data_IF_972064568880
#
_entry.id   IF_972064568880
#
_cell.length_a   1.000
_cell.length_b   1.000
_cell.length_c   1.000
_cell.angle_alpha   90.00
_cell.angle_beta   90.00
_cell.angle_gamma   90.00
#
_symmetry.space_group_name_H-M   'P 1'
#
loop_
_entity.id
_entity.type
_entity.pdbx_description
1 polymer ?
#
# COMPACT_ATOMS: atom_id res chain seq x y z
N UNK A 1 71.62 -56.52 -27.31
CA UNK A 1 70.96 -55.38 -27.41
C UNK A 1 72.01 -53.95 -28.21
N UNK A 2 71.93 -53.70 -29.47
CA UNK A 2 72.95 -52.70 -29.90
C UNK A 2 73.41 -51.35 -29.24
N UNK A 3 74.28 -51.20 -29.08
CA UNK A 3 74.29 -49.65 -28.40
C UNK A 3 74.08 -48.26 -29.04
N UNK A 4 73.52 -48.27 -30.39
CA UNK A 4 72.97 -47.71 -31.38
C UNK A 4 71.71 -47.36 -30.91
N UNK A 5 70.69 -48.62 -30.44
CA UNK A 5 69.38 -48.24 -30.74
C UNK A 5 69.33 -47.80 -29.04
N UNK A 6 70.20 -48.04 -27.75
CA UNK A 6 70.33 -47.16 -26.58
C UNK A 6 70.41 -46.08 -26.98
N UNK A 7 71.34 -45.28 -26.92
CA UNK A 7 71.33 -43.97 -27.97
C UNK A 7 70.86 -43.21 -28.21
N UNK A 8 69.86 -43.84 -29.18
CA UNK A 8 68.96 -43.14 -30.19
C UNK A 8 67.60 -43.40 -28.91
N UNK A 9 66.99 -43.81 -28.20
CA UNK A 9 65.83 -44.23 -27.29
C UNK A 9 66.69 -43.22 -25.60
N UNK A 10 67.61 -42.66 -25.80
CA UNK A 10 67.94 -41.92 -24.58
C UNK A 10 67.74 -40.26 -25.12
N UNK A 11 67.94 -40.59 -26.51
CA UNK A 11 68.19 -39.21 -27.16
C UNK A 11 66.29 -38.74 -27.25
N UNK A 12 65.78 -39.60 -27.54
CA UNK A 12 64.03 -39.69 -27.84
C UNK A 12 63.40 -39.33 -26.39
N UNK A 13 63.89 -39.82 -25.40
CA UNK A 13 63.63 -39.63 -24.09
C UNK A 13 63.68 -38.19 -23.73
N UNK A 14 64.56 -37.83 -23.81
CA UNK A 14 65.60 -36.37 -23.92
C UNK A 14 64.85 -35.40 -24.27
N UNK A 15 64.27 -35.60 -25.47
CA UNK A 15 64.25 -34.66 -26.76
C UNK A 15 62.04 -34.79 -25.67
N UNK A 16 61.61 -36.20 -25.56
CA UNK A 16 60.01 -35.49 -24.81
C UNK A 16 59.94 -34.90 -23.60
N UNK A 17 60.96 -35.15 -22.73
CA UNK A 17 60.70 -34.49 -21.36
C UNK A 17 61.27 -33.06 -21.99
N UNK A 18 62.37 -33.05 -22.77
CA UNK A 18 62.24 -31.53 -23.24
C UNK A 18 60.96 -30.82 -23.37
N UNK A 19 59.85 -30.91 -24.10
CA UNK A 19 58.87 -30.91 -24.63
C UNK A 19 57.89 -30.84 -23.78
N UNK A 20 57.88 -31.34 -22.99
CA UNK A 20 57.01 -31.63 -21.37
C UNK A 20 57.30 -30.35 -20.43
N UNK A 21 58.77 -30.18 -20.34
CA UNK A 21 59.23 -28.88 -19.78
C UNK A 21 58.81 -27.76 -20.30
N UNK A 22 58.96 -27.29 -21.57
CA UNK A 22 58.45 -26.35 -22.43
C UNK A 22 57.09 -26.46 -22.37
N UNK A 23 55.84 -27.54 -22.19
CA UNK A 23 54.68 -27.21 -22.58
C UNK A 23 53.86 -26.67 -21.18
N UNK A 24 55.32 -27.15 -20.07
CA UNK A 24 55.07 -26.76 -18.38
C UNK A 24 55.28 -25.34 -17.95
N UNK A 25 56.52 -24.74 -18.63
CA UNK A 25 56.97 -23.45 -18.49
C UNK A 25 55.33 -22.48 -19.17
N UNK A 26 55.44 -22.84 -20.46
CA UNK A 26 54.23 -22.07 -21.18
C UNK A 26 52.87 -22.08 -19.90
N UNK A 27 52.68 -22.88 -19.62
CA UNK A 27 51.53 -23.16 -19.22
C UNK A 27 51.84 -22.20 -17.71
N UNK A 28 52.72 -22.41 -16.86
CA UNK A 28 53.25 -21.92 -15.94
C UNK A 28 53.29 -19.96 -16.39
N UNK A 29 53.82 -19.87 -17.45
CA UNK A 29 53.72 -18.22 -17.60
C UNK A 29 52.27 -17.85 -17.77
N UNK A 30 51.38 -18.40 -18.24
CA UNK A 30 50.13 -18.34 -18.38
C UNK A 30 49.30 -17.86 -17.41
N UNK A 31 49.42 -18.80 -16.64
CA UNK A 31 49.08 -18.75 -14.83
C UNK A 31 49.34 -17.46 -14.11
N UNK A 32 51.05 -17.27 -14.44
CA UNK A 32 51.51 -16.16 -13.46
C UNK A 32 50.92 -14.67 -14.62
N UNK A 33 50.92 -14.62 -15.52
CA UNK A 33 49.86 -13.30 -16.44
C UNK A 33 48.65 -13.33 -15.74
N UNK A 34 47.90 -14.10 -15.96
CA UNK A 34 46.44 -14.60 -15.20
C UNK A 34 46.55 -13.96 -13.96
N UNK A 35 47.40 -14.21 -12.75
CA UNK A 35 47.06 -13.76 -11.56
C UNK A 35 47.92 -12.50 -11.47
N UNK A 36 48.25 -12.10 -12.67
CA UNK A 36 49.33 -10.34 -12.41
C UNK A 36 47.78 -9.57 -12.29
N UNK A 37 46.82 -9.94 -13.71
CA UNK A 37 45.96 -9.39 -13.89
C UNK A 37 44.29 -9.56 -13.00
N UNK A 38 44.51 -10.48 -12.27
CA UNK A 38 43.43 -10.61 -11.10
C UNK A 38 44.32 -9.40 -10.59
N UNK A 39 45.34 -9.62 -9.57
CA UNK A 39 46.13 -8.66 -8.79
C UNK A 39 45.87 -7.05 -9.18
N UNK A 40 45.56 -6.71 -10.42
CA UNK A 40 45.73 -5.13 -10.93
C UNK A 40 44.00 -4.86 -10.52
N UNK A 41 43.32 -5.78 -10.88
CA UNK A 41 42.24 -6.23 -11.33
C UNK A 41 41.44 -5.29 -9.64
N UNK A 42 41.90 -6.15 -8.33
CA UNK A 42 41.59 -6.16 -7.23
C UNK A 42 42.08 -4.66 -6.63
N UNK A 43 43.12 -4.29 -7.19
CA UNK A 43 44.10 -3.14 -6.47
C UNK A 43 43.09 -1.88 -7.06
N UNK A 44 42.78 -2.01 -8.48
CA UNK A 44 42.02 -1.07 -8.92
C UNK A 44 40.21 -0.84 -8.10
N UNK A 45 39.63 -2.19 -8.03
CA UNK A 45 38.21 -2.10 -7.24
C UNK A 45 38.75 -1.63 -5.48
N UNK A 46 39.53 -1.78 -5.39
CA UNK A 46 40.09 -1.43 -3.90
C UNK A 46 39.89 0.53 -4.00
N UNK A 47 40.54 1.26 -5.12
CA UNK A 47 40.71 2.24 -5.35
C UNK A 47 39.29 2.74 -5.26
N UNK A 48 38.54 2.31 -5.90
CA UNK A 48 37.39 2.81 -6.62
C UNK A 48 36.53 2.74 -5.33
N UNK A 49 36.58 1.95 -4.51
CA UNK A 49 35.53 1.68 -3.32
C UNK A 49 36.45 2.53 -2.14
N UNK A 50 37.15 3.34 -2.35
CA UNK A 50 37.82 3.98 -1.47
C UNK A 50 37.21 5.12 -1.90
N UNK A 51 37.46 6.25 -2.84
CA UNK A 51 36.61 7.15 -3.64
C UNK A 51 35.38 7.04 -3.72
N UNK A 52 35.00 5.83 -3.95
CA UNK A 52 32.61 5.61 -3.82
C UNK A 52 32.65 6.12 -1.86
N UNK A 53 33.74 5.78 -0.77
CA UNK A 53 33.57 6.19 0.30
C UNK A 53 33.85 7.43 0.95
N UNK A 54 35.31 8.23 0.53
CA UNK A 54 35.21 9.47 0.13
C UNK A 54 34.05 10.35 -0.14
N UNK A 55 33.08 10.10 -1.38
CA UNK A 55 32.16 10.33 -2.06
C UNK A 55 31.03 10.44 -1.27
N UNK A 56 30.95 9.54 -0.03
CA UNK A 56 30.03 9.23 0.53
C UNK A 56 30.03 10.38 1.87
N UNK A 57 30.88 10.48 2.59
CA UNK A 57 31.62 11.46 3.43
C UNK A 57 31.18 12.64 3.15
N UNK A 58 31.48 13.14 1.89
CA UNK A 58 31.28 14.03 1.24
C UNK A 58 29.92 15.16 1.16
N UNK A 59 28.75 13.98 1.01
CA UNK A 59 27.37 13.99 0.66
C UNK A 59 26.75 13.80 2.50
N UNK A 60 27.68 13.28 3.13
CA UNK A 60 26.92 13.19 4.42
C UNK A 60 27.47 14.65 5.15
N UNK A 61 28.46 15.08 5.37
CA UNK A 61 28.76 16.67 5.66
C UNK A 61 27.77 17.85 4.87
N UNK A 62 27.49 17.36 3.62
CA UNK A 62 26.57 18.27 2.87
C UNK A 62 24.99 18.16 3.63
N UNK A 63 24.93 17.29 4.19
CA UNK A 63 23.57 17.19 4.37
C UNK A 63 23.27 17.17 5.93
N UNK A 64 24.66 17.21 6.81
CA UNK A 64 24.13 17.64 7.85
C UNK A 64 24.05 19.58 7.99
N UNK A 65 25.19 19.84 7.17
CA UNK A 65 25.08 21.50 7.28
C UNK A 65 23.84 22.13 6.74
N UNK A 66 22.87 21.07 5.92
CA UNK A 66 21.45 21.58 5.62
C UNK A 66 20.18 21.21 6.64
N UNK A 67 21.08 20.14 7.52
CA UNK A 67 20.27 19.55 8.87
C UNK A 67 20.24 20.85 9.60
N UNK A 68 21.65 21.39 9.74
CA UNK A 68 21.89 22.82 10.98
C UNK A 68 21.07 24.12 10.59
N UNK A 69 21.07 23.80 9.01
CA UNK A 69 20.60 25.04 8.60
C UNK A 69 18.76 25.11 8.70
N UNK A 70 18.14 24.04 9.09
CA UNK A 70 16.91 23.35 8.87
C UNK A 70 16.29 24.44 9.86
N UNK A 71 17.52 23.59 11.14
CA UNK A 71 17.04 23.69 12.52
C UNK A 71 16.89 24.82 13.43
N UNK A 72 18.25 25.64 12.63
CA UNK A 72 17.94 27.48 12.59
C UNK A 72 16.76 28.52 12.28
N UNK A 73 16.22 27.86 11.20
CA UNK A 73 14.95 28.09 10.41
C UNK A 73 14.04 27.75 11.32
N UNK A 74 13.73 26.59 11.82
CA UNK A 74 12.59 25.89 13.29
C UNK A 74 12.58 26.91 14.12
N UNK A 75 14.07 27.15 14.94
CA UNK A 75 14.09 28.18 15.88
C UNK A 75 13.40 29.79 15.64
N UNK A 76 13.29 30.39 14.05
CA UNK A 76 13.12 30.80 13.88
C UNK A 76 11.74 31.33 13.83
N UNK A 77 11.20 30.20 13.52
CA UNK A 77 9.91 30.10 13.29
C UNK A 77 8.93 29.86 14.90
N UNK A 78 9.31 28.63 15.44
CA UNK A 78 9.00 28.80 17.02
C UNK A 78 8.80 30.68 17.70
N UNK A 79 10.38 30.83 18.08
CA UNK A 79 10.37 32.55 18.10
C UNK A 79 9.47 33.60 17.59
N UNK A 80 8.96 33.38 16.38
CA UNK A 80 7.74 34.37 16.04
C UNK A 80 6.82 34.14 16.38
N UNK A 81 6.05 32.80 16.59
CA UNK A 81 5.10 31.95 16.65
C UNK A 81 5.03 32.61 18.73
N UNK A 82 5.73 32.49 19.14
CA UNK A 82 5.68 32.82 20.67
C UNK A 82 5.58 34.30 21.06
N UNK A 83 6.16 35.29 19.98
CA UNK A 83 6.39 37.19 19.84
C UNK A 83 4.50 36.58 19.42
N UNK A 84 4.05 36.20 18.50
CA UNK A 84 2.79 36.23 18.32
C UNK A 84 1.25 36.09 19.38
N UNK A 85 1.80 34.76 20.24
CA UNK A 85 1.06 34.81 21.35
C UNK A 85 0.77 35.14 22.34
N UNK A 86 2.35 36.32 22.78
CA UNK A 86 2.29 37.39 23.79
C UNK A 86 1.54 38.42 22.90
N UNK A 87 1.82 38.86 21.87
CA UNK A 87 0.58 39.58 21.12
C UNK A 87 -1.17 39.56 21.50
N UNK A 88 -1.05 38.27 21.11
CA UNK A 88 -2.94 38.24 21.21
C UNK A 88 -2.80 37.91 22.56
N UNK A 89 -2.08 37.37 23.65
CA UNK A 89 -2.03 37.48 24.90
C UNK A 89 -2.55 38.94 25.63
N UNK A 90 -1.68 39.80 24.77
CA UNK A 90 -2.01 41.59 25.65
C UNK A 90 -3.30 41.71 24.99
N UNK A 91 -3.82 41.76 23.70
CA UNK A 91 -4.71 41.93 22.99
C UNK A 91 -6.10 41.39 23.83
N UNK A 92 -6.23 40.30 24.43
CA UNK A 92 -7.02 39.79 25.23
C UNK A 92 -7.14 39.93 26.55
N UNK A 93 -6.40 40.58 27.19
CA UNK A 93 -6.04 41.22 28.11
C UNK A 93 -6.54 42.84 28.53
N UNK A 94 -6.82 43.52 26.90
CA UNK A 94 -6.90 44.67 26.75
C UNK A 94 -8.71 45.14 26.33
N UNK A 95 -8.91 43.97 26.10
CA UNK A 95 -10.86 43.78 25.73
C UNK A 95 -11.40 43.48 27.03
N UNK A 96 -10.60 42.34 27.71
CA UNK A 96 -11.26 42.42 28.88
C UNK A 96 -11.36 42.99 29.91
N UNK A 97 -10.32 43.78 29.84
CA UNK A 97 -10.32 45.46 30.61
C UNK A 97 -12.00 46.41 29.98
N UNK A 98 -11.88 46.80 28.60
CA UNK A 98 -12.83 47.48 28.27
C UNK A 98 -14.35 46.59 28.35
N UNK A 99 -14.47 45.43 28.73
CA UNK A 99 -15.96 44.68 28.70
C UNK A 99 -16.01 45.21 30.28
N UNK A 100 -14.97 44.78 31.12
CA UNK A 100 -15.33 45.40 32.62
C UNK A 100 -15.48 46.97 33.14
N UNK A 101 -15.06 47.77 32.38
CA UNK A 101 -15.16 49.18 32.40
C UNK A 101 -16.93 49.44 31.90
N UNK A 102 -17.00 48.70 30.60
CA UNK A 102 -18.82 48.85 30.02
C UNK A 102 -20.00 48.21 30.83
N UNK A 103 -18.93 46.97 31.61
CA UNK A 103 -20.16 45.97 32.53
C UNK A 103 -20.45 47.15 33.69
N UNK A 104 -19.18 48.08 34.44
CA UNK A 104 -19.64 49.18 35.67
C UNK A 104 -20.33 50.18 34.95
N UNK A 105 -20.39 51.11 33.66
CA UNK A 105 -21.30 52.31 33.11
C UNK A 105 -22.24 51.26 33.22
N UNK A 106 -22.90 50.30 32.74
CA UNK A 106 -24.30 49.46 32.06
C UNK A 106 -25.26 49.63 33.90
N UNK A 107 -24.29 48.92 35.05
CA UNK A 107 -24.53 48.92 36.58
C UNK A 107 -25.24 50.61 36.68
N UNK A 108 -23.99 51.42 36.36
CA UNK A 108 -24.65 52.61 37.31
C UNK A 108 -25.37 53.34 36.47
N UNK A 109 -25.82 52.97 34.93
CA UNK A 109 -27.17 53.77 34.31
C UNK A 109 -28.38 52.85 34.97
N UNK A 110 -28.50 51.65 35.27
CA UNK A 110 -29.71 51.05 35.45
C UNK A 110 -29.92 51.63 37.23
N UNK A 111 -28.98 51.37 37.89
CA UNK A 111 -28.98 52.26 39.41
C UNK A 111 -29.49 53.61 39.13
N UNK A 112 -29.11 54.58 38.01
CA UNK A 112 -29.79 55.66 38.35
C UNK A 112 -31.13 55.83 37.15
N UNK A 113 -31.54 54.61 36.39
CA UNK A 113 -32.89 54.49 35.98
C UNK A 113 -34.01 54.00 37.21
N UNK A 114 -33.11 53.11 38.27
CA UNK A 114 -33.94 52.42 39.09
C UNK A 114 -34.56 54.20 40.47
N UNK A 115 -33.71 54.51 40.69
CA UNK A 115 -33.76 55.75 41.27
C UNK A 115 -34.91 56.53 40.70
N UNK A 116 -34.82 56.64 39.12
CA UNK A 116 -36.37 57.58 38.59
C UNK A 116 -36.94 56.89 38.50
N UNK A 117 -37.51 55.67 38.43
CA UNK A 117 -38.55 54.82 38.49
C UNK A 117 -39.35 54.21 39.98
N UNK A 118 -38.51 54.41 41.12
CA UNK A 118 -38.91 55.04 42.52
C UNK A 118 -39.23 56.28 42.84
N UNK A 119 -39.25 57.40 41.95
CA UNK A 119 -39.95 58.68 41.97
C UNK A 119 -41.02 58.68 41.35
N UNK A 120 -41.03 58.02 40.36
CA UNK A 120 -42.74 57.97 39.81
C UNK A 120 -43.61 56.91 39.82
N UNK A 121 -43.30 55.72 40.80
CA UNK A 121 -43.97 55.14 41.22
C UNK A 121 -44.89 55.59 42.66
N UNK A 122 -44.18 56.28 43.53
CA UNK A 122 -44.83 57.39 44.30
C UNK A 122 -46.09 58.18 43.36
N UNK A 123 -45.94 58.41 42.37
CA UNK A 123 -47.24 59.09 41.57
C UNK A 123 -48.37 58.30 40.94
N UNK A 124 -47.99 57.24 41.06
CA UNK A 124 -49.17 56.25 40.44
C UNK A 124 -49.57 55.02 41.14
N UNK A 125 -49.59 55.35 42.45
CA UNK A 125 -50.55 54.65 43.14
C UNK A 125 -52.00 55.28 43.41
N UNK A 126 -52.43 55.86 42.57
CA UNK A 126 -53.88 56.09 42.05
C UNK A 126 -54.36 56.15 40.83
N UNK A 127 -54.17 55.08 40.14
CA UNK A 127 -54.94 54.44 39.58
C UNK A 127 -55.32 53.23 38.66
N UNK A 128 -56.72 52.04 38.83
CA UNK A 128 -56.98 51.13 37.68
C UNK A 128 -56.37 49.45 38.29
N UNK A 129 -56.96 49.00 38.92
CA UNK A 129 -58.05 47.49 38.43
C UNK A 129 -58.35 47.13 37.58
N UNK A 130 -57.98 45.60 37.29
CA UNK A 130 -59.00 44.81 36.14
C UNK A 130 -58.97 45.00 35.18
N UNK A 131 -58.18 43.84 34.05
CA UNK A 131 -58.83 42.78 33.55
C UNK A 131 -57.76 41.54 33.64
N UNK A 132 -59.18 40.25 33.32
CA UNK A 132 -58.88 38.88 32.94
C UNK A 132 -58.48 38.41 31.65
N UNK A 133 -58.29 37.05 31.58
CA UNK A 133 -58.42 36.12 30.93
C UNK A 133 -58.24 35.65 29.35
N UNK A 134 -57.31 35.24 29.17
CA UNK A 134 -57.60 33.73 28.64
C UNK A 134 -57.25 33.00 26.80
N UNK A 135 -56.86 32.06 26.97
CA UNK A 135 -56.72 30.99 25.56
C UNK A 135 -56.71 30.99 24.28
N UNK A 136 -55.92 30.02 23.11
CA UNK A 136 -55.93 28.70 23.77
C UNK A 136 -54.59 28.41 22.54
N UNK A 137 -54.11 27.02 22.77
CA UNK A 137 -53.77 25.63 21.41
C UNK A 137 -53.45 25.70 20.40
N UNK A 138 -52.79 24.98 19.97
CA UNK A 138 -52.53 23.83 18.71
C UNK A 138 -51.74 24.76 18.00
N UNK A 139 -50.22 24.53 16.79
CA UNK A 139 -50.31 23.18 16.21
C UNK A 139 -49.05 22.55 16.30
N UNK A 140 -48.54 21.07 15.93
CA UNK A 140 -47.65 20.28 15.91
C UNK A 140 -47.38 20.00 14.41
N UNK A 141 -45.69 20.34 14.51
CA UNK A 141 -45.05 19.79 13.16
C UNK A 141 -43.93 19.15 13.20
N UNK A 142 -44.03 18.04 13.70
CA UNK A 142 -43.07 16.81 13.33
C UNK A 142 -42.32 16.81 12.16
N UNK A 143 -40.76 17.36 11.84
CA UNK A 143 -40.58 17.29 10.39
C UNK A 143 -38.84 16.31 10.84
N UNK A 144 -38.91 15.22 10.14
CA UNK A 144 -37.89 14.30 10.24
C UNK A 144 -36.58 14.63 9.52
N UNK A 145 -35.86 15.19 10.15
CA UNK A 145 -34.60 15.24 9.65
C UNK A 145 -34.09 13.54 9.72
N UNK A 146 -33.97 12.94 8.77
CA UNK A 146 -32.72 11.76 8.32
C UNK A 146 -31.50 12.90 8.35
N UNK A 147 -30.73 12.88 9.33
CA UNK A 147 -29.81 12.97 9.17
C UNK A 147 -28.69 11.81 8.56
N UNK A 148 -28.72 11.61 7.08
CA UNK A 148 -27.59 10.87 6.82
C UNK A 148 -26.53 11.21 8.35
N UNK A 149 -25.95 10.14 8.95
CA UNK A 149 -25.05 10.13 9.88
C UNK A 149 -23.97 9.75 8.77
N UNK A 150 -23.17 11.13 8.61
CA UNK A 150 -21.90 11.05 7.59
C UNK A 150 -20.70 9.79 8.57
N UNK A 151 -20.74 9.04 8.66
CA UNK A 151 -20.28 8.04 9.02
C UNK A 151 -18.63 8.25 9.08
N UNK A 152 -18.67 8.57 9.86
CA UNK A 152 -16.52 8.83 9.77
C UNK A 152 -15.87 9.90 9.47
N UNK A 153 -16.02 11.04 10.29
CA UNK A 153 -14.66 11.83 10.24
C UNK A 153 -13.45 11.16 9.87
N UNK A 154 -12.91 10.74 8.91
CA UNK A 154 -11.73 10.15 8.65
C UNK A 154 -10.68 10.69 8.96
N UNK A 155 -10.02 10.11 10.18
CA UNK A 155 -8.90 10.83 10.93
C UNK A 155 -7.90 10.86 9.78
N UNK A 156 -7.98 10.64 8.73
CA UNK A 156 -7.17 10.58 7.63
C UNK A 156 -6.48 12.27 7.29
N UNK A 157 -7.40 12.89 7.30
CA UNK A 157 -7.20 13.90 6.21
C UNK A 157 -6.78 15.13 7.02
N UNK A 158 -5.74 15.58 7.90
CA UNK A 158 -5.30 16.33 8.17
C UNK A 158 -4.04 16.47 7.44
N UNK A 159 -2.81 15.33 7.39
CA UNK A 159 -1.45 14.85 7.10
C UNK A 159 -1.28 14.87 5.95
N UNK A 160 -2.61 14.95 4.95
CA UNK A 160 -2.46 14.52 3.35
C UNK A 160 -2.74 15.87 2.81
N UNK A 161 -3.40 17.26 3.26
CA UNK A 161 -2.97 18.27 1.99
C UNK A 161 -1.54 18.75 2.39
N UNK A 162 -1.44 18.73 3.05
CA UNK A 162 0.15 19.26 3.59
C UNK A 162 1.34 18.18 2.30
N UNK A 163 1.24 17.13 1.78
CA UNK A 163 2.12 15.96 1.13
C UNK A 163 0.99 16.41 -0.17
N UNK A 164 0.17 16.69 -0.33
CA UNK A 164 -0.51 17.30 -1.88
C UNK A 164 0.03 18.68 -2.27
N UNK A 165 -0.24 19.49 -1.26
CA UNK A 165 0.57 21.11 -1.46
C UNK A 165 1.69 21.01 -1.68
N UNK A 166 2.78 20.09 -1.45
CA UNK A 166 4.37 19.61 -1.42
C UNK A 166 4.29 19.20 -2.75
N UNK A 167 3.49 18.33 -3.40
CA UNK A 167 3.43 17.82 -4.64
C UNK A 167 2.75 18.54 -5.75
N UNK A 168 1.94 19.35 -5.61
CA UNK A 168 1.60 20.63 -6.25
C UNK A 168 2.47 22.16 -6.40
N UNK A 169 3.60 22.13 -5.36
CA UNK A 169 3.89 22.99 -5.37
C UNK A 169 5.46 23.18 -6.31
N UNK A 170 5.69 21.91 -6.47
CA UNK A 170 6.98 21.24 -7.21
C UNK A 170 7.03 20.99 -8.69
N UNK A 171 8.30 20.84 -9.50
CA UNK A 171 7.99 20.55 -10.41
C UNK A 171 8.01 18.80 -10.69
N UNK A 172 7.58 18.25 -10.02
CA UNK A 172 7.12 17.16 -10.01
C UNK A 172 5.84 16.51 -11.26
N UNK A 173 6.12 15.48 -11.86
CA UNK A 173 4.96 14.91 -13.01
C UNK A 173 4.07 13.77 -13.13
N UNK A 174 2.94 13.59 -12.75
CA UNK A 174 1.86 12.90 -12.72
C UNK A 174 2.10 11.88 -14.16
N UNK A 175 2.09 10.87 -13.23
CA UNK A 175 2.47 9.37 -14.26
C UNK A 175 3.73 9.23 -14.28
N UNK A 176 4.57 9.86 -13.66
CA UNK A 176 5.91 9.73 -13.82
C UNK A 176 6.93 9.64 -12.31
N UNK A 177 6.68 10.29 -11.73
CA UNK A 177 7.32 10.98 -10.63
C UNK A 177 6.12 10.47 -9.27
N UNK A 178 4.94 10.34 -9.46
CA UNK A 178 3.94 9.73 -8.79
C UNK A 178 2.70 9.74 -9.32
N UNK A 179 1.76 8.88 -9.16
CA UNK A 179 0.48 8.87 -9.71
C UNK A 179 -0.77 9.46 -8.64
N UNK A 180 -0.71 10.38 -8.90
CA UNK A 180 -1.87 11.08 -8.73
C UNK A 180 -3.44 10.95 -9.01
N UNK A 181 -4.48 10.79 -8.42
CA UNK A 181 -5.94 10.12 -9.16
C UNK A 181 -7.22 10.89 -8.09
N UNK A 182 -7.47 12.19 -8.62
CA UNK A 182 -8.50 12.77 -7.64
C UNK A 182 -9.96 12.16 -7.85
N UNK A 183 -10.01 12.57 -9.43
CA UNK A 183 -11.28 12.03 -9.93
C UNK A 183 -12.61 11.03 -9.52
N UNK A 184 -13.66 10.99 -9.18
CA UNK A 184 -13.94 9.88 -8.93
C UNK A 184 -14.55 8.91 -10.24
N UNK A 185 -14.84 7.82 -9.75
CA UNK A 185 -15.57 6.57 -11.12
C UNK A 185 -14.41 6.20 -11.54
N UNK A 186 -13.10 6.48 -11.53
CA UNK A 186 -11.78 6.43 -12.51
C UNK A 186 -11.44 4.82 -12.57
N UNK A 187 -11.05 4.10 -13.50
CA UNK A 187 -10.61 2.95 -14.01
C UNK A 187 -9.06 3.05 -14.68
N UNK A 188 -8.30 2.78 -13.77
CA UNK A 188 -6.20 3.09 -14.16
C UNK A 188 -6.07 2.18 -14.63
N UNK A 189 -5.46 1.65 -15.63
CA UNK A 189 -5.06 0.67 -16.16
C UNK A 189 -3.61 0.63 -16.10
N UNK A 190 -2.79 0.07 -15.69
CA UNK A 190 -1.16 -0.10 -15.87
C UNK A 190 -0.89 -1.28 -16.56
N UNK A 191 0.52 -1.35 -17.14
CA UNK A 191 1.07 -2.45 -17.80
C UNK A 191 1.33 -3.61 -17.26
N UNK A 192 1.02 -4.74 -17.29
CA UNK A 192 1.26 -6.06 -16.91
C UNK A 192 2.66 -6.34 -16.42
N UNK A 193 2.97 -6.91 -15.56
CA UNK A 193 4.47 -7.49 -15.54
C UNK A 193 5.14 -6.73 -15.64
N UNK A 194 5.40 -5.52 -15.84
CA UNK A 194 6.20 -3.86 -15.92
C UNK A 194 5.92 -3.19 -14.11
N UNK A 195 7.32 -3.36 -13.70
CA UNK A 195 7.56 -2.56 -12.56
C UNK A 195 7.17 -1.17 -12.93
N UNK A 196 6.03 -0.33 -11.88
CA UNK A 196 5.70 1.18 -12.26
C UNK A 196 6.24 1.70 -11.08
N UNK A 197 7.20 2.59 -11.08
CA UNK A 197 8.13 3.31 -9.84
C UNK A 197 7.62 4.74 -9.76
N UNK A 198 7.20 4.62 -8.23
CA UNK A 198 6.64 5.88 -8.27
C UNK A 198 7.39 6.75 -6.70
N UNK A 199 8.56 7.39 -7.16
CA UNK A 199 9.67 7.72 -6.33
C UNK A 199 8.97 8.17 -5.28
N UNK A 200 7.41 8.94 -5.38
CA UNK A 200 7.08 9.57 -4.32
C UNK A 200 5.53 9.21 -3.54
N UNK A 201 4.71 8.88 -4.67
CA UNK A 201 3.47 7.75 -4.21
C UNK A 201 2.85 7.46 -5.55
N UNK A 202 2.01 6.86 -4.88
CA UNK A 202 0.33 6.25 -5.64
C UNK A 202 -0.73 7.29 -4.70
N UNK A 203 -1.58 8.01 -5.15
CA UNK A 203 -2.39 8.75 -4.23
C UNK A 203 -3.79 8.42 -5.00
N UNK A 204 -4.67 7.50 -4.64
CA UNK A 204 -6.19 7.42 -5.09
C UNK A 204 -6.99 8.37 -3.84
N UNK A 205 -7.24 9.57 -4.04
CA UNK A 205 -7.75 10.29 -3.54
C UNK A 205 -9.74 10.57 -3.61
N UNK A 206 -9.72 10.30 -5.14
CA UNK A 206 -11.31 10.13 -5.58
C UNK A 206 -12.03 9.10 -4.79
N UNK A 207 -13.42 8.60 -4.89
CA UNK A 207 -14.33 8.19 -4.57
C UNK A 207 -14.29 6.90 -5.77
N UNK A 208 -14.49 5.83 -5.35
CA UNK A 208 -14.65 4.45 -6.67
C UNK A 208 -13.75 4.57 -7.80
N UNK A 209 -12.47 4.90 -6.91
CA UNK A 209 -11.31 4.50 -8.41
C UNK A 209 -10.89 2.73 -8.32
N UNK A 210 -10.50 2.54 -9.57
CA UNK A 210 -9.92 1.44 -9.40
C UNK A 210 -8.99 1.21 -9.97
N UNK A 211 -7.69 0.66 -9.26
CA UNK A 211 -6.49 0.71 -10.21
C UNK A 211 -6.31 -0.57 -10.34
N UNK A 212 -5.79 -1.45 -11.39
CA UNK A 212 -5.65 -2.62 -12.33
C UNK A 212 -4.32 -2.77 -13.31
N UNK A 213 -4.43 -3.49 -13.97
CA UNK A 213 -3.68 -4.28 -15.13
C UNK A 213 -4.33 -4.12 -16.33
N UNK A 214 -3.81 -3.77 -17.31
CA UNK A 214 -4.55 -3.85 -18.69
C UNK A 214 -3.64 -5.21 -18.95
N UNK A 215 -4.88 -6.07 -19.47
CA UNK A 215 -4.82 -7.53 -20.38
C UNK A 215 -5.26 -7.63 -21.59
N UNK A 216 -4.71 -8.14 -22.73
CA UNK A 216 -5.52 -8.62 -23.62
C UNK A 216 -5.43 -9.63 -23.88
N UNK A 217 -6.72 -10.17 -23.64
CA UNK A 217 -7.20 -11.66 -23.48
C UNK A 217 -7.30 -12.10 -25.45
N UNK A 218 -7.57 -11.49 -25.74
CA UNK A 218 -7.97 -11.38 -27.01
C UNK A 218 -6.51 -11.92 -28.04
N UNK A 219 -5.67 -10.95 -27.99
CA UNK A 219 -4.33 -11.63 -28.57
C UNK A 219 -3.72 -12.43 -27.70
N UNK A 220 -3.69 -12.98 -26.60
CA UNK A 220 -3.06 -13.58 -25.58
C UNK A 220 -4.19 -14.47 -25.01
N UNK A 221 -4.65 -15.84 -24.78
CA UNK A 221 -5.80 -16.24 -24.26
C UNK A 221 -4.85 -16.59 -22.36
N UNK A 222 -3.42 -16.81 -23.09
CA UNK A 222 -2.60 -17.28 -21.68
C UNK A 222 -2.29 -16.03 -21.14
N UNK A 223 -2.80 -14.47 -21.34
CA UNK A 223 -1.78 -13.42 -20.30
C UNK A 223 -2.74 -13.10 -18.82
N UNK A 224 -1.94 -13.06 -18.02
CA UNK A 224 -2.29 -13.28 -16.60
C UNK A 224 -1.79 -11.90 -16.08
N UNK A 225 -3.08 -11.69 -15.02
CA UNK A 225 -2.31 -10.15 -14.36
C UNK A 225 -1.59 -9.90 -13.33
N UNK A 226 -0.76 -9.39 -13.44
CA UNK A 226 0.32 -9.05 -12.56
C UNK A 226 1.08 -7.27 -12.32
N UNK A 227 0.01 -6.87 -11.40
CA UNK A 227 0.60 -5.83 -10.86
C UNK A 227 1.89 -5.57 -9.82
N UNK A 228 2.54 -4.97 -10.55
CA UNK A 228 4.18 -4.08 -9.64
C UNK A 228 4.17 -3.18 -9.53
N UNK A 229 4.12 -2.29 -7.86
CA UNK A 229 3.85 -1.31 -7.97
C UNK A 229 5.29 -0.96 -7.18
N UNK A 230 6.14 0.26 -7.10
CA UNK A 230 7.36 0.83 -6.40
C UNK A 230 6.77 1.91 -6.08
N UNK A 231 6.89 1.97 -4.68
CA UNK A 231 6.32 3.61 -4.04
C UNK A 231 7.05 4.13 -3.44
N UNK A 232 6.86 5.55 -3.08
CA UNK A 232 7.79 6.09 -1.62
C UNK A 232 5.85 5.61 -0.76
N UNK A 233 4.87 6.71 -0.88
CA UNK A 233 3.73 6.64 -0.35
C UNK A 233 2.95 5.70 -1.30
N UNK A 234 2.03 5.17 -0.51
CA UNK A 234 0.45 4.26 -0.90
C UNK A 234 -0.87 4.71 0.09
N UNK A 235 -1.00 5.50 -0.64
CA UNK A 235 -2.21 5.82 -0.33
C UNK A 235 -3.77 5.90 -0.75
N UNK A 236 -4.90 5.48 -0.38
CA UNK A 236 -6.27 4.98 -1.03
C UNK A 236 -6.96 5.79 0.28
N UNK A 237 -7.89 6.83 -0.05
CA UNK A 237 -7.92 7.76 0.98
C UNK A 237 -9.21 6.97 1.48
N UNK A 238 -10.31 6.62 0.33
CA UNK A 238 -11.87 6.43 0.10
C UNK A 238 -12.47 4.61 0.10
N UNK A 239 -12.98 4.40 1.16
CA UNK A 239 -13.20 2.90 1.33
C UNK A 239 -14.07 2.58 -0.09
N UNK A 240 -14.53 3.25 -0.50
CA UNK A 240 -15.33 2.34 -2.32
C UNK A 240 -13.93 2.42 -3.13
N UNK A 241 -12.17 2.55 -2.92
CA UNK A 241 -11.65 2.96 -4.02
C UNK A 241 -10.66 1.42 -3.58
N UNK A 242 -10.12 1.02 -5.00
CA UNK A 242 -10.08 -0.45 -5.03
C UNK A 242 -8.41 -0.44 -5.65
N UNK A 243 -7.32 -0.91 -5.45
CA UNK A 243 -6.41 -1.88 -6.04
C UNK A 243 -6.80 -3.45 -6.57
N UNK A 244 -7.01 -3.76 -7.97
CA UNK A 244 -7.77 -5.15 -8.03
C UNK A 244 -7.03 -5.51 -9.46
N UNK A 245 -6.69 -6.80 -8.94
CA UNK A 245 -6.03 -7.89 -9.58
C UNK A 245 -7.51 -9.32 -9.52
N UNK A 246 -8.67 -9.12 -9.09
CA UNK A 246 -9.43 -10.29 -8.95
C UNK A 246 -9.49 -10.92 -10.85
N UNK A 247 -10.13 -12.22 -10.64
CA UNK A 247 -10.50 -12.97 -11.57
C UNK A 247 -9.51 -12.87 -13.12
N UNK A 248 -8.38 -11.91 -12.89
CA UNK A 248 -6.74 -11.74 -13.57
C UNK A 248 -5.53 -12.95 -13.45
N UNK A 249 -5.72 -14.02 -12.83
CA UNK A 249 -5.37 -15.15 -12.74
C UNK A 249 -5.66 -16.36 -13.86
N UNK A 250 -5.36 -17.88 -13.62
CA UNK A 250 -5.56 -18.78 -14.37
C UNK A 250 -6.70 -19.14 -15.37
N UNK A 251 -7.33 -18.68 -16.45
CA UNK A 251 -8.83 -19.34 -16.73
C UNK A 251 -9.45 -20.49 -16.06
N UNK A 252 -10.79 -20.40 -16.45
CA UNK A 252 -11.69 -22.22 -16.35
C UNK A 252 -10.93 -23.31 -16.97
N UNK A 253 -10.61 -24.24 -15.74
CA UNK A 253 -9.83 -25.34 -15.88
C UNK A 253 -8.22 -25.34 -16.24
N UNK A 254 -7.64 -24.56 -16.14
CA UNK A 254 -6.27 -23.90 -16.03
C UNK A 254 -5.75 -23.39 -14.72
N UNK A 255 -4.69 -24.21 -14.60
CA UNK A 255 -3.82 -23.65 -13.49
C UNK A 255 -3.40 -25.10 -12.81
N UNK A 256 -2.29 -25.08 -11.55
CA UNK A 256 -1.91 -26.00 -10.82
C UNK A 256 -2.45 -26.42 -10.32
N UNK A 257 -3.23 -25.89 -9.40
CA UNK A 257 -4.81 -26.57 -8.74
C UNK A 257 -6.12 -26.20 -9.15
N UNK A 258 -5.97 -26.32 -10.74
CA UNK A 258 -7.30 -26.40 -11.27
C UNK A 258 -8.65 -27.50 -10.52
N UNK A 259 -9.65 -26.63 -10.81
CA UNK A 259 -11.33 -27.53 -10.35
C UNK A 259 -11.09 -28.86 -11.32
N UNK A 260 -11.59 -29.86 -11.05
CA UNK A 260 -12.18 -31.11 -11.75
C UNK A 260 -13.68 -30.34 -12.29
N UNK A 261 -13.36 -31.33 -13.48
CA UNK A 261 -14.74 -30.97 -14.66
C UNK A 261 -15.95 -31.97 -13.97
N UNK A 262 -17.14 -31.83 -14.11
CA UNK A 262 -18.04 -32.41 -13.50
C UNK A 262 -19.18 -31.97 -13.49
N UNK A 263 -20.21 -32.59 -13.05
CA UNK A 263 -21.48 -32.28 -13.15
C UNK A 263 -22.04 -30.98 -13.14
N UNK A 264 -21.62 -30.44 -11.57
CA UNK A 264 -21.09 -29.03 -11.09
C UNK A 264 -19.54 -29.11 -10.97
N UNK A 265 -18.76 -28.33 -11.71
CA UNK A 265 -17.26 -28.28 -11.32
C UNK A 265 -17.05 -28.07 -9.92
N UNK A 266 -16.01 -28.46 -9.63
CA UNK A 266 -15.23 -28.36 -8.72
C UNK A 266 -14.63 -27.03 -8.70
N UNK A 267 -14.55 -26.31 -7.63
CA UNK A 267 -13.81 -25.18 -6.98
C UNK A 267 -11.75 -25.17 -7.31
N UNK A 268 -11.31 -24.09 -7.65
CA UNK A 268 -9.68 -23.82 -8.22
C UNK A 268 -9.13 -23.77 -6.64
N UNK A 269 -8.44 -24.64 -6.27
CA UNK A 269 -6.88 -24.56 -5.51
C UNK A 269 -5.59 -23.29 -5.42
N UNK A 270 -6.19 -22.93 -4.38
CA UNK A 270 -4.36 -21.86 -4.50
C UNK A 270 -4.06 -22.40 -2.78
N UNK A 271 -3.37 -21.33 -2.20
CA UNK A 271 -3.36 -21.61 -1.17
C UNK A 271 -3.87 -21.99 0.41
N UNK A 272 -5.59 -22.68 -0.12
CA UNK A 272 -5.95 -23.66 0.51
C UNK A 272 -6.67 -24.42 -0.72
N UNK A 273 -7.20 -25.66 -0.14
CA UNK A 273 -8.42 -26.46 -1.16
C UNK A 273 -9.06 -25.96 -1.98
N UNK A 274 -9.43 -26.41 -2.78
CA UNK A 274 -10.68 -25.78 -3.21
C UNK A 274 -12.19 -27.10 -3.23
N UNK A 275 -12.89 -26.62 -2.44
CA UNK A 275 -13.67 -27.60 -2.37
C UNK A 275 -14.95 -28.50 -3.18
N UNK A 276 -15.39 -29.35 -2.98
CA UNK A 276 -15.94 -30.17 -4.19
C UNK A 276 -17.33 -30.34 -3.05
N UNK A 277 -18.29 -30.97 -3.99
CA UNK A 277 -19.42 -31.42 -3.44
C UNK A 277 -19.26 -32.75 -3.69
N UNK A 278 -19.84 -33.45 -2.38
CA UNK A 278 -19.46 -34.91 -1.74
C UNK A 278 -19.71 -35.79 -2.56
N UNK A 279 -20.61 -35.46 -3.27
CA UNK A 279 -21.72 -36.43 -4.54
C UNK A 279 -20.35 -36.80 -5.32
N UNK A 280 -20.16 -38.21 -5.51
CA UNK A 280 -19.41 -38.57 -6.64
C UNK A 280 -19.93 -37.94 -8.51
N UNK A 281 -20.87 -37.16 -8.21
CA UNK A 281 -20.95 -37.10 -9.80
C UNK A 281 -20.64 -35.73 -10.27
N UNK A 282 -19.70 -34.72 -9.10
CA UNK A 282 -19.23 -33.62 -8.51
C UNK A 282 -18.05 -34.03 -9.24
N UNK A 283 -17.30 -32.35 -9.97
CA UNK A 283 -15.51 -32.14 -9.99
C UNK A 283 -15.60 -32.15 -8.47
N UNK A 284 -14.17 -33.04 -8.92
CA UNK A 284 -13.10 -32.79 -7.40
C UNK A 284 -12.88 -31.10 -7.49
N UNK A 285 -12.37 -30.58 -6.16
CA UNK A 285 -11.58 -29.59 -5.66
C UNK A 285 -10.25 -29.76 -6.20
N UNK A 286 -9.78 -28.71 -6.44
CA UNK A 286 -8.31 -28.43 -6.85
C UNK A 286 -7.21 -28.57 -5.81
N UNK A 287 -6.52 -28.96 -5.80
CA UNK A 287 -5.36 -29.34 -4.86
C UNK A 287 -4.56 -27.95 -4.34
N UNK A 288 -3.92 -27.58 -3.14
CA UNK A 288 -3.22 -26.73 -2.84
C UNK A 288 -1.72 -26.52 -3.08
N UNK A 289 -0.65 -25.15 -3.60
CA UNK A 289 0.35 -25.37 -4.16
C UNK A 289 0.68 -23.69 -3.75
N UNK A 290 1.92 -23.72 -3.99
CA UNK A 290 2.72 -22.29 -3.38
C UNK A 290 3.01 -22.42 -2.03
N UNK A 291 4.21 -21.60 -1.63
CA UNK A 291 4.61 -21.75 -0.47
C UNK A 291 3.65 -19.99 0.26
N UNK A 292 4.25 -20.24 1.90
CA UNK A 292 2.80 -19.40 2.23
C UNK A 292 3.63 -17.48 2.49
N UNK A 293 4.96 -17.85 2.37
CA UNK A 293 6.08 -16.64 2.29
C UNK A 293 5.99 -15.87 0.86
N UNK A 294 5.70 -16.71 -0.01
CA UNK A 294 6.13 -15.61 -1.30
C UNK A 294 7.38 -15.26 -1.54
N UNK A 295 8.47 -16.06 -1.43
CA UNK A 295 10.02 -14.95 -1.30
C UNK A 295 10.62 -16.05 -2.89
N UNK A 296 10.20 -17.59 -2.33
CA UNK A 296 10.87 -18.55 -3.51
C UNK A 296 10.00 -18.13 -4.89
N UNK A 297 8.68 -18.21 -4.49
CA UNK A 297 7.36 -17.56 -6.04
C UNK A 297 6.46 -17.36 -5.77
N UNK A 298 5.72 -16.64 -6.60
CA UNK A 298 4.74 -15.87 -6.09
C UNK A 298 3.80 -16.44 -7.75
N UNK A 299 2.64 -17.21 -6.97
CA UNK A 299 1.59 -17.95 -8.35
C UNK A 299 0.28 -17.10 -7.99
N UNK A 300 -0.11 -17.22 -9.29
CA UNK A 300 -1.48 -16.71 -9.69
C UNK A 300 -2.70 -17.83 -9.22
N UNK A 301 -3.73 -17.46 -9.11
CA UNK A 301 -4.89 -18.00 -8.58
C UNK A 301 -5.26 -18.88 -9.69
N UNK A 302 -5.97 -20.40 -9.68
CA UNK A 302 -5.98 -21.38 -10.53
C UNK A 302 -7.61 -21.25 -10.67
N UNK A 303 -7.89 -21.56 -12.05
CA UNK A 303 -9.37 -21.38 -12.40
C UNK A 303 -9.94 -22.84 -12.00
N UNK A 304 -11.42 -22.51 -11.79
CA UNK A 304 -12.55 -23.71 -11.62
C UNK A 304 -12.71 -24.70 -12.24
N UNK A 305 -13.10 -25.51 -11.99
CA UNK A 305 -13.52 -26.66 -12.80
C UNK A 305 -14.87 -26.08 -13.64
N UNK A 306 -15.23 -26.48 -15.08
CA UNK A 306 -16.44 -26.15 -15.94
C UNK A 306 -17.73 -27.59 -15.45
N UNK A 307 -18.67 -27.39 -15.52
CA UNK A 307 -19.55 -28.17 -15.51
C UNK A 307 -20.95 -28.89 -16.77
N UNK A 308 -20.60 -29.84 -16.99
CA UNK A 308 -21.30 -30.64 -17.80
C UNK A 308 -22.86 -30.50 -17.90
N UNK A 309 -23.58 -30.56 -17.04
CA UNK A 309 -25.19 -30.36 -17.14
C UNK A 309 -25.83 -29.51 -17.89
N UNK A 310 -25.37 -27.75 -18.07
CA UNK A 310 -25.98 -27.05 -18.60
C UNK A 310 -24.82 -26.40 -19.80
N UNK A 311 -25.85 -25.43 -20.76
CA UNK A 311 -24.85 -24.99 -22.19
C UNK A 311 -23.80 -24.25 -21.74
N UNK A 312 -22.32 -24.95 -22.05
CA UNK A 312 -21.26 -24.26 -21.53
C UNK A 312 -21.41 -23.40 -19.96
N UNK A 313 -21.06 -24.08 -19.20
CA UNK A 313 -20.89 -23.87 -18.01
C UNK A 313 -19.10 -23.34 -17.55
N UNK A 314 -18.17 -22.97 -17.77
CA UNK A 314 -17.03 -22.05 -17.54
C UNK A 314 -16.64 -21.84 -16.39
N UNK A 315 -16.31 -22.98 -15.06
CA UNK A 315 -15.50 -22.54 -14.04
C UNK A 315 -15.30 -21.49 -13.91
N UNK A 316 -15.13 -20.56 -12.36
CA UNK A 316 -14.53 -19.23 -12.31
C UNK A 316 -13.27 -18.62 -12.77
N UNK A 317 -12.37 -17.78 -12.93
CA UNK A 317 -10.69 -17.43 -13.07
C UNK A 317 -10.49 -17.37 -11.58
N UNK A 318 -9.07 -17.58 -11.87
CA UNK A 318 -8.06 -17.75 -10.55
C UNK A 318 -7.92 -16.19 -10.41
N UNK A 319 -7.78 -15.80 -9.20
CA UNK A 319 -7.02 -14.30 -9.10
C UNK A 319 -5.27 -14.27 -9.69
N UNK A 320 -5.10 -12.66 -9.76
CA UNK A 320 -3.86 -12.17 -10.43
C UNK A 320 -2.67 -12.24 -9.35
N UNK A 321 -2.51 -11.21 -9.47
CA UNK A 321 -1.00 -11.34 -8.34
C UNK A 321 -0.71 -9.30 -8.66
N UNK A 322 -0.30 -8.96 -6.96
CA UNK A 322 -0.13 -7.66 -7.03
C UNK A 322 0.99 -7.65 -6.10
N UNK A 323 2.15 -7.50 -6.35
CA UNK A 323 3.25 -6.99 -6.11
C UNK A 323 3.18 -5.61 -5.29
N UNK A 324 3.39 -5.09 -4.04
CA UNK A 324 4.34 -3.83 -3.68
C UNK A 324 5.12 -3.72 -2.90
N UNK A 325 6.18 -2.74 -3.07
CA UNK A 325 7.53 -2.27 -2.85
C UNK A 325 7.14 -0.84 -1.97
N UNK A 326 6.45 -0.76 -0.76
CA UNK A 326 6.54 0.59 -0.25
C UNK A 326 7.58 1.58 0.66
N UNK A 327 8.51 2.17 0.05
CA UNK A 327 9.57 2.61 0.99
C UNK A 327 9.06 3.47 2.25
N UNK A 328 7.87 4.14 2.60
CA UNK A 328 7.85 5.06 3.42
C UNK A 328 6.65 4.94 4.24
N UNK A 329 5.08 4.64 3.44
CA UNK A 329 3.89 4.89 4.25
C UNK A 329 3.15 3.98 3.59
N UNK A 330 2.24 3.57 4.09
CA UNK A 330 1.08 2.50 3.49
C UNK A 330 0.10 3.38 4.03
N UNK A 331 -1.21 4.03 3.53
CA UNK A 331 -2.37 4.07 3.94
C UNK A 331 -3.50 3.57 3.01
N UNK A 332 -4.14 1.91 3.78
CA UNK A 332 -5.46 2.26 3.14
C UNK A 332 -6.47 2.05 3.36
N UNK A 333 -7.62 3.08 3.09
CA UNK A 333 -8.58 3.29 3.64
C UNK A 333 -9.83 2.15 2.78
N UNK A 334 -9.24 1.96 1.86
CA UNK A 334 -10.43 1.17 0.69
C UNK A 334 -9.84 -0.40 0.69
N UNK A 335 -9.39 -0.69 -0.27
CA UNK A 335 -9.21 -2.49 -0.40
C UNK A 335 -8.15 -2.51 -1.81
N UNK A 336 -7.28 -3.62 -1.19
CA UNK A 336 -6.07 -4.17 -2.17
C UNK A 336 -7.18 -6.09 -2.05
N UNK A 337 -7.64 -6.07 -3.58
CA UNK A 337 -7.75 -7.40 -3.72
C UNK A 337 -6.97 -8.30 -4.79
N UNK A 338 -7.04 -9.62 -5.07
CA UNK A 338 -6.90 -10.41 -5.73
C UNK A 338 -7.68 -11.49 -5.48
N UNK A 339 -9.17 -11.98 -5.98
CA UNK A 339 -10.08 -12.41 -5.82
C UNK A 339 -10.22 -13.62 -6.63
N UNK A 340 -10.87 -14.89 -6.64
CA UNK A 340 -10.97 -15.79 -7.69
C UNK A 340 -12.57 -15.61 -8.11
N UNK A 341 -13.09 -15.55 -9.36
CA UNK A 341 -14.35 -15.42 -9.93
C UNK A 341 -15.42 -16.18 -9.68
N UNK A 342 -16.59 -15.86 -9.45
CA UNK A 342 -17.39 -16.63 -9.32
C UNK A 342 -18.19 -17.57 -10.89
N UNK A 343 -18.75 -18.65 -10.35
CA UNK A 343 -19.52 -19.34 -11.78
C UNK A 343 -20.67 -19.65 -11.39
N UNK A 344 -22.01 -19.47 -12.25
CA UNK A 344 -23.29 -20.87 -11.91
C UNK A 344 -22.91 -21.82 -12.84
N UNK A 345 -22.63 -23.10 -11.38
CA UNK A 345 -22.70 -23.95 -11.94
C UNK A 345 -21.47 -24.90 -12.44
N UNK A 346 -20.32 -24.08 -12.56
CA UNK A 346 -18.81 -24.06 -12.85
C UNK A 346 -18.52 -24.15 -11.05
N UNK A 347 -17.23 -24.13 -10.99
CA UNK A 347 -16.54 -24.23 -9.78
C UNK A 347 -15.85 -22.76 -9.45
N UNK A 348 -15.91 -22.47 -8.72
CA UNK A 348 -14.89 -20.68 -8.11
C UNK A 348 -13.70 -20.71 -8.77
N UNK A 349 -13.23 -19.77 -8.65
CA UNK A 349 -12.00 -19.35 -9.38
C UNK A 349 -10.44 -19.19 -7.83
N UNK A 350 -10.09 -20.06 -7.63
CA UNK A 350 -9.13 -19.33 -6.45
C UNK A 350 -8.50 -18.34 -6.66
N UNK A 351 -8.47 -17.65 -5.16
CA UNK A 351 -7.84 -16.51 -4.99
C UNK A 351 -6.30 -16.53 -5.25
N UNK A 352 -5.72 -15.12 -5.63
CA UNK A 352 -4.04 -15.07 -6.12
C UNK A 352 -3.17 -14.58 -4.96
N UNK A 353 -2.55 -13.86 -5.51
CA UNK A 353 -1.34 -13.67 -4.84
C UNK A 353 -0.92 -11.85 -4.05
N UNK A 354 -0.88 -11.69 -2.94
CA UNK A 354 -0.62 -10.23 -2.54
C UNK A 354 0.83 -10.43 -1.72
N UNK A 355 2.09 -9.69 -2.44
CA UNK A 355 3.07 -9.59 -1.65
C UNK A 355 3.23 -8.15 -1.37
N UNK A 356 3.29 -7.73 0.52
CA UNK A 356 3.84 -5.81 0.34
C UNK A 356 4.84 -6.31 0.93
N UNK A 357 5.97 -5.18 0.46
CA UNK A 357 7.45 -5.26 1.46
C UNK A 357 7.05 -3.79 1.52
N UNK A 358 7.49 -3.22 2.94
CA UNK A 358 7.72 -2.30 3.73
C UNK A 358 9.24 -2.07 3.69
N UNK A 359 10.17 -0.94 3.17
CA UNK A 359 10.96 -1.01 3.14
C UNK A 359 11.37 0.19 4.12
N UNK A 360 10.97 1.33 5.01
CA UNK A 360 10.70 2.17 5.47
C UNK A 360 11.56 2.25 7.24
N UNK A 361 12.45 0.62 7.59
CA UNK A 361 12.81 0.51 8.78
C UNK A 361 13.93 1.57 9.02
N UNK A 362 14.53 2.29 8.17
CA UNK A 362 15.89 2.76 8.25
C UNK A 362 15.80 4.00 9.12
N UNK A 363 14.66 5.08 9.66
CA UNK A 363 14.67 5.55 10.94
C UNK A 363 13.72 5.23 11.49
N UNK A 364 13.15 5.30 13.08
CA UNK A 364 12.40 4.42 13.55
C UNK A 364 10.94 5.25 13.79
N UNK A 365 9.84 3.78 12.93
CA UNK A 365 8.95 4.39 11.99
C UNK A 365 8.12 5.55 12.69
N UNK A 366 8.44 6.67 11.68
CA UNK A 366 7.61 7.86 12.74
C UNK A 366 6.14 8.04 12.05
N UNK A 367 5.68 7.17 10.93
CA UNK A 367 4.62 6.96 10.06
C UNK A 367 3.74 5.93 10.28
N UNK A 368 2.69 6.13 11.09
CA UNK A 368 1.87 4.87 11.06
C UNK A 368 1.17 4.64 10.00
N UNK A 369 0.82 3.36 9.72
CA UNK A 369 0.67 2.48 8.55
C UNK A 369 -0.95 1.56 8.58
N UNK A 370 -1.88 2.11 7.90
CA UNK A 370 -3.14 1.43 7.56
C UNK A 370 -3.31 0.38 6.51
N UNK A 371 -3.43 -0.77 7.07
CA UNK A 371 -3.61 -1.57 6.25
C UNK A 371 -5.00 -1.98 5.07
N UNK A 372 -6.02 -1.33 6.32
CA UNK A 372 -7.27 -1.43 5.30
C UNK A 372 -8.35 -3.12 5.01
N UNK A 373 -9.05 -3.09 3.66
CA UNK A 373 -8.98 -4.45 3.39
C UNK A 373 -8.67 -4.80 2.69
N UNK A 374 -7.89 -6.35 2.61
CA UNK A 374 -7.06 -7.08 1.70
C UNK A 374 -7.08 -8.01 1.83
N UNK A 375 -7.79 -8.26 0.37
CA UNK A 375 -8.09 -10.03 0.12
C UNK A 375 -7.87 -10.87 -0.81
N UNK A 376 -7.28 -12.32 -0.91
CA UNK A 376 -7.33 -12.85 -1.68
C UNK A 376 -8.54 -14.28 -1.79
N UNK A 377 -9.72 -14.08 -1.50
CA UNK A 377 -10.37 -14.82 -1.42
C UNK A 377 -10.92 -15.41 -2.75
N UNK A 378 -11.21 -17.22 -2.80
CA UNK A 378 -11.73 -17.70 -3.93
C UNK A 378 -12.81 -17.11 -4.39
N UNK A 379 -13.67 -17.54 -5.65
CA UNK A 379 -15.08 -17.46 -5.98
C UNK A 379 -15.88 -18.44 -5.40
N UNK A 380 -17.23 -18.38 -5.66
CA UNK A 380 -18.44 -19.19 -5.34
C UNK A 380 -18.11 -19.52 -3.42
N UNK A 381 -18.12 -18.41 -2.76
CA UNK A 381 -17.84 -18.37 -1.41
C UNK A 381 -19.01 -18.86 -0.27
N UNK A 382 -20.12 -18.67 -0.66
CA UNK A 382 -22.06 -19.17 -0.73
C UNK A 382 -21.82 -20.71 -0.69
N UNK A 383 -20.74 -20.98 -1.89
CA UNK A 383 -21.75 -21.88 -2.93
C UNK A 383 -20.82 -23.61 -2.37
N UNK A 384 -21.60 -24.83 -2.56
CA UNK A 384 -20.41 -25.90 -2.16
C UNK A 384 -18.79 -26.50 -2.92
N UNK A 385 -19.10 -25.75 -4.33
CA UNK A 385 -18.09 -25.63 -5.35
C UNK A 385 -17.23 -24.36 -5.16
N UNK A 386 -17.00 -23.65 -4.05
CA UNK A 386 -15.83 -22.62 -3.55
C UNK A 386 -14.74 -22.85 -3.96
N UNK A 387 -13.99 -21.67 -4.69
CA UNK A 387 -12.50 -22.19 -4.25
C UNK A 387 -11.91 -21.90 -3.40
N UNK A 388 -10.54 -22.36 -2.79
CA UNK A 388 -9.82 -22.10 -2.49
C UNK A 388 -9.37 -20.67 -2.04
N UNK A 389 -8.79 -20.27 -0.83
CA UNK A 389 -7.76 -18.74 -0.86
C UNK A 389 -6.67 -18.76 -1.92
N UNK A 390 -6.23 -17.73 -1.68
CA UNK A 390 -5.07 -17.27 -2.00
C UNK A 390 -3.95 -16.79 -0.97
N UNK A 391 -3.11 -15.83 -0.88
CA UNK A 391 -1.78 -16.10 -0.08
C UNK A 391 -1.83 -14.29 0.10
N UNK A 392 -1.64 -14.21 1.17
CA UNK A 392 -0.53 -12.36 1.54
C UNK A 392 0.20 -12.78 2.33
N UNK A 393 1.51 -12.08 1.88
CA UNK A 393 2.27 -11.53 2.59
C UNK A 393 3.00 -10.13 2.64
N UNK A 394 3.27 -9.99 4.15
CA UNK A 394 3.45 -8.82 4.39
C UNK A 394 4.65 -8.97 5.41
N UNK A 395 5.60 -7.82 4.62
CA UNK A 395 7.59 -7.89 5.00
C UNK A 395 7.34 -6.56 5.40
N UNK A 396 8.47 -6.29 6.62
CA UNK A 396 9.18 -4.68 7.23
C UNK A 396 8.34 -4.40 8.18
N UNK A 397 7.12 -5.09 8.51
CA UNK A 397 6.54 -4.57 9.63
C UNK A 397 5.87 -5.50 10.69
N UNK A 398 5.57 -5.41 12.20
CA UNK A 398 5.09 -6.29 12.90
C UNK A 398 3.37 -6.09 12.73
N UNK A 399 2.49 -6.93 12.67
CA UNK A 399 0.77 -6.50 12.53
C UNK A 399 0.10 -6.66 13.96
N UNK A 400 -0.39 -5.55 13.87
CA UNK A 400 -1.35 -5.50 15.54
C UNK A 400 -2.73 -6.65 14.98
N UNK A 401 -3.13 -7.19 15.65
CA UNK A 401 -4.53 -8.04 15.65
C UNK A 401 -5.56 -6.93 15.40
N UNK A 402 -5.21 -6.04 15.50
CA UNK A 402 -6.32 -5.05 14.81
C UNK A 402 -6.05 -4.82 13.10
N UNK A 403 -5.20 -4.94 13.04
CA UNK A 403 -4.49 -4.79 11.21
C UNK A 403 -4.88 -5.99 10.54
N UNK A 404 -4.76 -7.40 11.39
CA UNK A 404 -5.06 -8.52 10.74
C UNK A 404 -6.85 -8.45 10.44
N UNK A 405 -7.54 -8.49 11.42
CA UNK A 405 -9.23 -8.26 11.09
C UNK A 405 -9.57 -8.04 9.52
N UNK A 406 -9.13 -7.26 9.05
CA UNK A 406 -9.68 -7.08 7.63
C UNK A 406 -8.64 -7.71 6.45
N UNK A 407 -7.83 -8.60 7.14
CA UNK A 407 -6.98 -9.16 6.24
C UNK A 407 -7.17 -10.57 5.69
N UNK A 408 -7.77 -11.00 4.48
CA UNK A 408 -8.32 -12.46 4.17
C UNK A 408 -7.73 -13.06 3.03
N UNK A 409 -7.14 -14.19 2.88
CA UNK A 409 -6.34 -15.08 3.94
C UNK A 409 -5.66 -14.09 5.22
N UNK A 410 -5.51 -15.17 6.46
CA UNK A 410 -4.14 -14.66 7.57
C UNK A 410 -3.01 -14.54 6.69
N UNK A 411 -2.22 -13.03 6.76
CA UNK A 411 -1.29 -13.34 5.88
C UNK A 411 0.05 -13.75 6.85
N UNK A 412 0.97 -14.31 6.05
CA UNK A 412 2.31 -14.25 6.11
C UNK A 412 2.80 -12.81 6.64
N UNK A 413 3.23 -13.03 8.22
CA UNK A 413 3.87 -11.77 8.27
C UNK A 413 5.76 -11.61 9.07
N UNK A 414 6.46 -11.04 8.59
CA UNK A 414 7.64 -11.05 9.52
C UNK A 414 8.58 -9.82 9.09
N UNK A 415 9.31 -9.31 9.69
CA UNK A 415 9.96 -7.79 10.26
C UNK A 415 11.53 -7.77 8.51
N UNK A 416 11.54 -9.38 8.36
CA UNK A 416 12.78 -9.33 7.33
C UNK A 416 12.13 -10.32 6.37
N UNK A 417 12.73 -10.31 5.67
CA UNK A 417 12.75 -10.89 3.59
C UNK A 417 13.43 -12.24 3.96
#
# INVERSE_FOLDING_TARGET
>A
MNVTNLEKLVKRKCDEQGKQIDDFKDKLLDKIQTMTTLITNIQQLKLDFIQQNIEFKKQLEQCQIKFDEFEKYKQSIENRLDNQDTHIQRLQNQIKRKIEEEEEEEVEEVEEEEEFEEEFEEEEEEDEEEKDEKEDKDDDKEKENGQEQDITSFKCNEHCENILSSIKSSNLKNGTDFLLINENNQKIKLKNKEWHNYNFGVFLLGKNITLTVSIDREKNKDELGHLKIKAGHLWIKHPSSTIDCSELGYPSNQGPGKGGIGRCGGGGGYGTKGERDISTIYGKGGEIYGEETLLKEIHFGSGGGSGITLIFNYGGNGGGIIELIIEQQLINCGSIQSNGGDEWGGGGGSGGSILIELQGQSYPNKFEHTFGTITCIGGNQNEKNKGGKGRIAIYGIELLSSDIKDINPKPFNSLCK
#
